data_IF_868204144819
#
_entry.id   IF_868204144819
#
_cell.length_a   1.000
_cell.length_b   1.000
_cell.length_c   1.000
_cell.angle_alpha   90.00
_cell.angle_beta   90.00
_cell.angle_gamma   90.00
#
_symmetry.space_group_name_H-M   'P 1'
#
loop_
_entity.id
_entity.type
_entity.pdbx_description
1 polymer ?
#
# COMPACT_ATOMS: atom_id res chain seq x y z
N UNK A 1 3.31 7.36 3.35
CA UNK A 1 2.38 6.70 2.31
C UNK A 1 0.75 6.76 1.83
N UNK A 2 0.45 7.03 0.77
CA UNK A 2 -0.86 7.89 0.50
C UNK A 2 -1.92 6.63 -0.29
N UNK A 3 -2.74 6.56 0.26
CA UNK A 3 -3.97 5.65 -0.28
C UNK A 3 -5.38 5.95 -0.87
N UNK A 4 -5.20 5.61 -2.16
CA UNK A 4 -6.85 5.67 -3.13
C UNK A 4 -7.60 4.78 -2.92
N UNK A 5 -8.87 5.12 -3.46
CA UNK A 5 -10.39 3.85 -3.79
C UNK A 5 -9.92 3.84 -4.82
N UNK A 6 -10.41 2.09 -5.30
CA UNK A 6 -10.49 1.89 -6.85
C UNK A 6 -11.49 2.68 -7.33
N UNK A 7 -12.56 3.18 -6.83
CA UNK A 7 -13.65 3.46 -7.35
C UNK A 7 -13.64 5.36 -7.61
N UNK A 8 -12.40 5.83 -6.92
CA UNK A 8 -11.93 7.25 -7.05
C UNK A 8 -12.64 8.19 -6.08
N UNK A 9 -13.66 8.06 -5.56
CA UNK A 9 -15.01 9.02 -5.04
C UNK A 9 -14.54 9.04 -3.47
N UNK A 10 -13.46 8.36 -2.96
CA UNK A 10 -13.32 8.46 -1.73
C UNK A 10 -12.20 9.30 -1.33
N UNK A 11 -12.22 9.94 -0.19
CA UNK A 11 -10.81 10.60 0.17
C UNK A 11 -9.53 9.86 0.44
N UNK A 12 -8.04 10.71 -0.08
CA UNK A 12 -7.14 10.11 0.31
C UNK A 12 -6.62 9.76 1.38
N UNK A 13 -6.10 8.65 1.92
CA UNK A 13 -6.08 8.28 3.01
C UNK A 13 -4.58 8.19 3.46
N UNK A 14 -3.60 8.35 4.95
CA UNK A 14 -2.59 7.34 5.18
C UNK A 14 -2.99 5.97 5.30
N UNK A 15 -1.97 5.55 5.89
CA UNK A 15 -1.31 3.90 6.13
C UNK A 15 -2.51 3.41 7.37
N UNK A 16 -2.42 4.14 8.40
CA UNK A 16 -3.17 4.13 9.13
C UNK A 16 -4.60 3.82 9.51
N UNK A 17 -4.98 4.96 8.65
CA UNK A 17 -6.29 5.55 8.71
C UNK A 17 -7.16 4.75 7.55
N UNK A 18 -6.30 3.84 6.25
CA UNK A 18 -7.10 3.11 5.21
C UNK A 18 -7.28 1.60 5.89
N UNK A 19 -6.27 1.09 6.82
CA UNK A 19 -6.36 0.28 8.30
C UNK A 19 -7.13 0.25 8.69
N UNK A 20 -7.70 1.36 9.47
CA UNK A 20 -8.67 1.39 10.43
C UNK A 20 -9.86 1.36 9.72
N UNK A 21 -9.97 1.77 8.42
CA UNK A 21 -11.48 2.16 7.85
C UNK A 21 -11.91 0.82 6.92
N UNK A 22 -10.59 -0.30 6.78
CA UNK A 22 -10.96 -1.44 5.86
C UNK A 22 -11.57 -1.41 4.66
N UNK A 23 -12.94 -0.91 4.74
CA UNK A 23 -13.80 -0.74 3.04
C UNK A 23 -13.51 0.89 2.91
N UNK A 24 -12.98 1.29 1.41
CA UNK A 24 -13.38 2.79 1.34
C UNK A 24 -14.76 3.14 1.25
N UNK A 25 -15.56 4.32 1.53
CA UNK A 25 -16.58 5.26 1.71
C UNK A 25 -17.57 4.67 0.78
N UNK A 26 -16.66 4.80 -0.73
CA UNK A 26 -17.44 4.36 -1.67
C UNK A 26 -18.00 2.82 -2.29
N UNK A 27 -17.18 2.09 -1.30
CA UNK A 27 -17.67 0.83 -1.17
C UNK A 27 -16.37 0.38 -2.04
N UNK A 28 -15.50 1.07 -2.64
CA UNK A 28 -13.98 0.08 -3.15
C UNK A 28 -13.25 -0.27 -2.37
N UNK A 29 -11.81 -0.47 -3.02
CA UNK A 29 -10.72 -0.86 -1.97
C UNK A 29 -9.53 0.24 -1.92
N UNK A 30 -9.09 0.65 -1.18
CA UNK A 30 -7.80 1.57 -1.03
C UNK A 30 -6.52 0.39 -1.52
N UNK A 31 -5.80 1.46 -2.25
CA UNK A 31 -4.46 1.08 -2.68
C UNK A 31 -3.56 2.09 -2.58
N UNK A 32 -2.04 1.81 -2.41
CA UNK A 32 -1.38 2.63 -2.51
C UNK A 32 -1.17 3.60 -4.02
N UNK A 33 -1.65 4.64 -3.84
CA UNK A 33 -1.07 5.65 -5.02
C UNK A 33 -0.57 5.63 -5.78
N UNK A 34 0.98 4.82 -5.26
CA UNK A 34 1.91 4.72 -6.19
C UNK A 34 2.62 3.23 -5.29
N UNK A 35 2.97 2.42 -6.16
CA UNK A 35 4.34 1.33 -5.55
C UNK A 35 5.64 1.03 -5.45
N UNK A 36 5.96 1.01 -4.31
CA UNK A 36 7.69 0.57 -4.21
C UNK A 36 7.99 0.21 -5.44
N UNK A 37 9.14 0.39 -5.84
CA UNK A 37 9.84 -0.36 -6.66
C UNK A 37 11.25 -0.73 -6.13
N UNK A 38 11.66 -1.67 -6.12
CA UNK A 38 12.66 -2.29 -5.58
C UNK A 38 13.35 -2.70 -7.07
N UNK A 39 14.49 -2.36 -6.77
CA UNK A 39 16.08 -2.35 -7.77
C UNK A 39 16.03 -3.96 -8.25
N UNK A 40 16.79 -4.29 -9.16
CA UNK A 40 17.36 -5.84 -9.01
C UNK A 40 18.50 -6.08 -7.97
N UNK A 41 19.37 -5.02 -7.78
CA UNK A 41 20.23 -4.97 -6.62
C UNK A 41 19.52 -4.91 -5.22
N UNK A 42 18.52 -4.30 -5.34
CA UNK A 42 17.64 -4.31 -3.87
C UNK A 42 16.83 -5.51 -3.19
N UNK A 43 16.59 -6.41 -4.56
CA UNK A 43 15.92 -7.78 -4.49
C UNK A 43 17.24 -8.88 -4.34
N UNK A 44 18.69 -8.75 -4.87
CA UNK A 44 19.53 -9.61 -4.54
C UNK A 44 19.79 -9.31 -3.12
N UNK A 45 19.61 -8.41 -2.43
CA UNK A 45 20.60 -7.90 -1.12
C UNK A 45 19.52 -8.27 0.16
N UNK A 46 17.94 -8.68 -0.73
CA UNK A 46 17.03 -9.15 0.70
C UNK A 46 16.79 -10.70 0.66
N UNK A 47 18.06 -11.42 -0.46
CA UNK A 47 18.31 -13.17 -0.09
C UNK A 47 18.78 -13.63 0.77
N UNK A 48 18.32 -14.79 1.53
CA UNK A 48 19.13 -15.08 3.02
C UNK A 48 18.36 -14.68 4.27
N UNK A 49 17.15 -12.94 4.00
CA UNK A 49 16.89 -12.36 4.91
C UNK A 49 16.14 -13.74 6.03
N UNK A 50 15.76 -13.82 7.02
CA UNK A 50 14.52 -14.64 7.39
C UNK A 50 13.39 -13.44 7.34
N UNK A 51 12.35 -14.10 7.61
CA UNK A 51 11.16 -13.67 7.11
C UNK A 51 10.29 -12.46 7.67
N UNK A 52 11.15 -12.64 8.72
CA UNK A 52 10.37 -10.81 9.76
C UNK A 52 11.40 -9.56 8.82
N UNK A 53 12.98 -10.33 8.73
CA UNK A 53 13.73 -9.03 8.44
C UNK A 53 13.52 -9.08 6.52
#
# INVERSE_FOLDING_TARGET
MQYVSTRGDAPVLGFSDAVLAGLARDGGLYLPREWPQFSSANIRAMRGLAYPD
#
